data_IF_819734005411
#
_entry.id   IF_819734005411
#
_cell.length_a   1.000
_cell.length_b   1.000
_cell.length_c   1.000
_cell.angle_alpha   90.00
_cell.angle_beta   90.00
_cell.angle_gamma   90.00
#
_symmetry.space_group_name_H-M   'P 1'
#
loop_
_entity.id
_entity.type
_entity.pdbx_description
1 polymer ?
#
# COMPACT_ATOMS: atom_id res chain seq x y z
N UNK A 1 -37.81 -30.64 -71.84
CA UNK A 1 -38.24 -29.35 -70.45
C UNK A 1 -39.41 -29.48 -71.31
N UNK A 2 -40.27 -29.55 -70.08
CA UNK A 2 -41.47 -28.79 -70.35
C UNK A 2 -41.50 -27.02 -70.30
N UNK A 3 -42.02 -26.70 -70.99
CA UNK A 3 -42.35 -24.67 -71.18
C UNK A 3 -43.88 -24.75 -70.29
N UNK A 4 -43.47 -24.51 -68.56
CA UNK A 4 -44.75 -24.18 -67.92
C UNK A 4 -44.63 -22.99 -68.43
N UNK A 5 -45.78 -22.44 -68.80
CA UNK A 5 -45.92 -20.65 -68.55
C UNK A 5 -46.55 -20.26 -67.55
N UNK A 6 -47.17 -20.97 -66.43
CA UNK A 6 -47.86 -20.17 -65.07
C UNK A 6 -46.72 -20.42 -63.81
N UNK A 7 -45.93 -20.96 -64.02
CA UNK A 7 -44.48 -21.22 -63.05
C UNK A 7 -43.44 -20.96 -63.80
N UNK A 8 -42.53 -20.32 -63.06
CA UNK A 8 -41.50 -19.76 -63.66
C UNK A 8 -40.54 -20.23 -62.44
N UNK A 9 -40.09 -21.77 -62.61
CA UNK A 9 -38.84 -21.78 -61.85
C UNK A 9 -37.60 -21.51 -61.75
N UNK A 10 -37.24 -21.13 -63.26
CA UNK A 10 -36.01 -20.60 -63.64
C UNK A 10 -36.09 -19.19 -62.93
N UNK A 11 -36.90 -18.37 -62.73
CA UNK A 11 -37.04 -17.15 -61.89
C UNK A 11 -37.04 -17.20 -60.38
N UNK A 12 -37.53 -18.48 -59.89
CA UNK A 12 -37.79 -18.73 -58.57
C UNK A 12 -36.35 -18.70 -58.41
N UNK A 13 -35.45 -19.87 -58.79
CA UNK A 13 -34.39 -20.23 -58.41
C UNK A 13 -33.22 -19.08 -58.40
N UNK A 14 -33.35 -18.21 -59.70
CA UNK A 14 -32.57 -16.59 -59.63
C UNK A 14 -33.22 -15.74 -57.77
N UNK A 15 -34.15 -15.68 -57.93
CA UNK A 15 -34.55 -14.86 -56.80
C UNK A 15 -34.53 -15.31 -55.15
N UNK A 16 -33.88 -16.62 -55.12
CA UNK A 16 -33.84 -17.43 -54.17
C UNK A 16 -32.32 -17.03 -54.21
N UNK A 17 -31.03 -16.85 -55.11
CA UNK A 17 -29.99 -16.79 -54.97
C UNK A 17 -29.76 -15.44 -55.00
N UNK A 18 -30.31 -14.47 -55.52
CA UNK A 18 -30.01 -13.05 -55.23
C UNK A 18 -31.08 -12.44 -53.44
N UNK A 19 -31.37 -13.56 -52.99
CA UNK A 19 -31.85 -13.39 -51.38
C UNK A 19 -30.80 -13.51 -50.66
N UNK A 20 -30.09 -14.90 -51.18
CA UNK A 20 -28.63 -15.48 -50.34
C UNK A 20 -27.90 -14.61 -50.41
N UNK A 21 -27.38 -14.28 -51.71
CA UNK A 21 -26.27 -13.14 -52.09
C UNK A 21 -26.47 -11.86 -51.26
N UNK A 22 -28.03 -11.05 -51.19
CA UNK A 22 -28.30 -9.98 -50.00
C UNK A 22 -28.32 -10.10 -49.02
N UNK A 23 -28.40 -11.22 -48.40
CA UNK A 23 -28.20 -11.78 -47.19
C UNK A 23 -26.65 -11.88 -46.65
N UNK A 24 -25.98 -12.57 -47.64
CA UNK A 24 -24.69 -12.29 -47.53
C UNK A 24 -23.61 -10.85 -47.65
N UNK A 25 -24.21 -9.80 -48.52
CA UNK A 25 -23.65 -8.69 -48.26
C UNK A 25 -24.23 -7.72 -47.37
N UNK A 26 -25.45 -8.18 -46.40
CA UNK A 26 -25.89 -7.35 -45.36
C UNK A 26 -24.72 -7.96 -43.98
N UNK A 27 -24.43 -9.20 -43.93
CA UNK A 27 -23.40 -9.67 -42.66
C UNK A 27 -21.48 -8.79 -43.30
N UNK A 28 -21.83 -8.62 -44.17
CA UNK A 28 -20.26 -8.42 -44.81
C UNK A 28 -20.59 -6.80 -44.24
N UNK A 29 -21.26 -6.52 -44.71
CA UNK A 29 -21.58 -4.57 -44.02
C UNK A 29 -21.37 -4.13 -42.50
N UNK A 30 -22.16 -5.60 -42.12
CA UNK A 30 -22.59 -5.51 -40.37
C UNK A 30 -20.54 -5.87 -40.11
N UNK A 31 -20.39 -6.26 -40.80
CA UNK A 31 -18.87 -6.92 -39.98
C UNK A 31 -18.02 -5.37 -40.56
N UNK A 32 -18.27 -5.36 -41.64
CA UNK A 32 -17.17 -4.06 -42.47
C UNK A 32 -17.74 -2.38 -40.86
N UNK A 33 -19.03 -2.37 -40.87
CA UNK A 33 -19.20 -0.70 -39.97
C UNK A 33 -19.14 -1.42 -38.47
N UNK A 34 -19.21 -2.52 -37.74
CA UNK A 34 -18.45 -2.96 -36.63
C UNK A 34 -17.14 -2.92 -36.84
N UNK A 35 -16.28 -3.54 -37.49
CA UNK A 35 -14.82 -3.61 -37.28
C UNK A 35 -14.74 -5.27 -36.96
N UNK A 36 -15.76 -5.94 -36.43
CA UNK A 36 -15.63 -7.26 -36.04
C UNK A 36 -15.61 -8.52 -37.11
N UNK A 37 -14.85 -9.49 -36.59
CA UNK A 37 -15.63 -10.43 -37.67
C UNK A 37 -16.56 -11.47 -37.43
N UNK A 38 -17.14 -11.55 -35.79
CA UNK A 38 -17.95 -12.17 -35.31
C UNK A 38 -18.88 -11.07 -34.59
N UNK A 39 -19.73 -10.64 -35.07
CA UNK A 39 -20.86 -9.77 -35.01
C UNK A 39 -21.80 -10.61 -34.13
N UNK A 40 -22.38 -11.63 -34.28
CA UNK A 40 -23.25 -12.40 -33.90
C UNK A 40 -23.22 -14.14 -33.28
N UNK A 41 -23.78 -14.98 -32.17
CA UNK A 41 -23.69 -15.84 -31.86
C UNK A 41 -24.35 -17.19 -33.15
N UNK A 42 -24.88 -16.67 -33.84
CA UNK A 42 -25.07 -17.51 -35.22
C UNK A 42 -24.12 -17.72 -35.80
N UNK A 43 -22.92 -16.97 -35.84
CA UNK A 43 -21.75 -17.19 -37.20
C UNK A 43 -20.49 -18.09 -36.49
N UNK A 44 -20.04 -17.57 -35.31
CA UNK A 44 -19.73 -18.61 -34.58
C UNK A 44 -19.81 -17.94 -32.90
N UNK A 45 -20.36 -19.73 -32.51
CA UNK A 45 -20.35 -19.32 -30.87
C UNK A 45 -19.87 -19.22 -30.33
N UNK A 46 -18.53 -20.53 -30.67
CA UNK A 46 -17.29 -20.61 -30.21
C UNK A 46 -16.36 -19.44 -29.79
N UNK A 47 -15.95 -18.98 -30.87
CA UNK A 47 -15.16 -17.81 -31.27
C UNK A 47 -15.99 -16.41 -30.51
N UNK A 48 -17.14 -16.37 -30.37
CA UNK A 48 -17.82 -15.43 -29.94
C UNK A 48 -17.44 -15.65 -28.55
N UNK A 49 -17.77 -16.94 -27.27
CA UNK A 49 -17.46 -17.01 -26.15
C UNK A 49 -15.81 -16.70 -25.85
N UNK A 50 -15.17 -17.41 -26.33
CA UNK A 50 -13.87 -17.08 -26.59
C UNK A 50 -13.18 -15.84 -26.63
N UNK A 51 -13.76 -14.82 -27.45
CA UNK A 51 -13.53 -13.29 -26.99
C UNK A 51 -14.30 -12.49 -26.25
N UNK A 52 -15.32 -13.45 -25.68
CA UNK A 52 -15.96 -12.31 -24.76
C UNK A 52 -15.65 -12.76 -23.19
N UNK A 53 -15.10 -13.99 -22.95
CA UNK A 53 -13.93 -14.58 -22.12
C UNK A 53 -12.61 -13.54 -21.70
N UNK A 54 -12.24 -13.48 -22.51
CA UNK A 54 -10.59 -12.67 -23.17
C UNK A 54 -11.25 -10.71 -22.97
N UNK A 55 -12.12 -10.72 -23.58
CA UNK A 55 -12.38 -9.16 -22.81
C UNK A 55 -12.79 -8.99 -21.71
N UNK A 56 -13.85 -9.87 -20.95
CA UNK A 56 -13.96 -9.77 -19.70
C UNK A 56 -12.72 -9.56 -18.48
N UNK A 57 -11.69 -10.62 -19.02
CA UNK A 57 -10.03 -10.94 -18.53
C UNK A 57 -9.07 -9.44 -18.66
N UNK A 58 -9.31 -8.45 -19.68
CA UNK A 58 -9.56 -7.18 -20.17
C UNK A 58 -9.58 -6.27 -19.08
N UNK A 59 -11.15 -6.38 -19.33
CA UNK A 59 -11.34 -5.50 -18.24
C UNK A 59 -11.18 -5.34 -16.76
N UNK A 60 -10.88 -6.98 -16.27
CA UNK A 60 -10.68 -6.93 -14.78
C UNK A 60 -8.98 -6.60 -14.77
N UNK A 61 -8.09 -6.75 -15.41
CA UNK A 61 -6.90 -6.58 -15.72
C UNK A 61 -6.44 -5.17 -15.85
N UNK A 62 -7.52 -4.55 -16.37
CA UNK A 62 -7.29 -2.58 -15.97
C UNK A 62 -8.05 -2.02 -14.65
N UNK A 63 -8.55 -2.93 -14.75
CA UNK A 63 -9.22 -2.43 -12.99
C UNK A 63 -8.00 -3.14 -11.53
N UNK A 64 -7.17 -3.97 -12.23
CA UNK A 64 -6.19 -4.53 -11.23
C UNK A 64 -4.91 -3.12 -11.56
N UNK A 65 -4.52 -2.79 -12.81
CA UNK A 65 -3.19 -1.77 -13.49
C UNK A 65 -4.11 -0.60 -12.53
N UNK A 66 -5.43 -0.43 -12.35
CA UNK A 66 -5.94 0.97 -11.40
C UNK A 66 -5.47 0.63 -10.19
N UNK A 67 -6.07 -0.48 -9.54
CA UNK A 67 -5.79 -0.78 -7.79
C UNK A 67 -4.31 -0.79 -7.76
N UNK A 68 -3.55 -1.40 -8.18
CA UNK A 68 -1.95 -1.33 -7.96
C UNK A 68 -1.44 0.38 -8.17
N UNK A 69 -1.85 1.40 -8.94
CA UNK A 69 -1.25 2.58 -8.97
C UNK A 69 -1.80 3.37 -7.78
N UNK A 70 -3.29 3.17 -7.18
CA UNK A 70 -3.79 3.31 -6.27
C UNK A 70 -2.78 3.24 -5.14
N UNK A 71 -2.10 1.70 -5.17
CA UNK A 71 -1.21 1.53 -3.90
C UNK A 71 -0.26 1.68 -4.06
N UNK A 72 0.46 2.48 -5.01
CA UNK A 72 1.98 3.01 -5.28
C UNK A 72 1.43 4.35 -4.67
N UNK A 73 0.15 4.75 -5.05
CA UNK A 73 0.08 5.97 -4.66
C UNK A 73 0.25 6.16 -3.15
N UNK A 74 -0.45 5.14 -2.64
CA UNK A 74 -0.50 5.03 -1.33
C UNK A 74 1.45 4.65 -0.37
N UNK A 75 2.12 3.88 -1.18
CA UNK A 75 2.88 3.60 -0.72
C UNK A 75 4.24 5.02 -1.03
N UNK A 76 4.00 5.72 -2.04
CA UNK A 76 4.87 7.06 -2.04
C UNK A 76 4.30 8.15 -1.07
N UNK A 77 2.88 8.50 -0.32
CA UNK A 77 2.43 9.50 0.25
C UNK A 77 3.25 8.44 1.64
N UNK A 78 3.10 7.04 1.82
CA UNK A 78 3.90 6.80 3.40
C UNK A 78 5.44 6.79 3.31
N UNK A 79 6.29 6.66 2.06
CA UNK A 79 7.71 7.37 2.34
C UNK A 79 7.61 8.82 2.09
N UNK A 80 6.87 9.34 1.71
CA UNK A 80 7.03 11.38 1.84
C UNK A 80 6.89 11.30 3.70
N UNK A 81 5.77 10.83 4.44
CA UNK A 81 5.70 11.10 5.71
C UNK A 81 6.68 10.30 6.54
N UNK A 82 7.14 9.01 5.86
CA UNK A 82 8.80 8.89 6.90
C UNK A 82 9.64 9.67 6.37
N UNK A 83 9.96 10.17 5.77
CA UNK A 83 10.64 11.35 5.21
C UNK A 83 10.42 12.55 6.58
N UNK A 84 9.22 12.70 6.51
CA UNK A 84 8.58 14.11 7.99
C UNK A 84 9.57 13.47 8.91
N UNK A 85 9.16 12.26 9.30
CA UNK A 85 9.92 11.61 10.57
C UNK A 85 10.89 11.41 10.68
N UNK A 86 11.70 11.36 9.94
CA UNK A 86 13.71 11.35 9.92
C UNK A 86 13.71 12.79 10.14
N UNK A 87 13.04 13.52 9.25
CA UNK A 87 13.83 15.04 10.20
C UNK A 87 13.21 15.24 11.37
N UNK A 88 12.27 14.80 11.77
CA UNK A 88 11.77 15.95 13.45
C UNK A 88 12.62 14.60 14.54
N UNK A 89 12.90 13.53 13.59
CA UNK A 89 14.07 12.74 14.45
C UNK A 89 15.55 13.69 14.74
N UNK A 90 16.12 13.91 13.64
CA UNK A 90 17.12 14.78 13.52
C UNK A 90 17.53 15.84 14.50
N UNK A 91 16.20 16.80 14.26
CA UNK A 91 16.03 17.41 14.93
C UNK A 91 15.59 17.24 16.75
N UNK A 92 15.39 16.43 16.96
CA UNK A 92 15.00 15.74 18.25
C UNK A 92 16.30 15.48 18.58
N UNK A 93 17.47 14.68 17.72
CA UNK A 93 18.71 14.40 18.31
C UNK A 93 19.50 15.42 18.58
N UNK A 94 19.41 16.66 17.56
CA UNK A 94 20.21 18.30 17.85
C UNK A 94 19.75 18.68 19.22
N UNK A 95 18.31 18.80 19.47
CA UNK A 95 18.16 19.53 20.82
C UNK A 95 18.64 18.40 21.92
N UNK A 96 18.46 16.99 21.85
CA UNK A 96 19.61 16.08 23.01
C UNK A 96 21.05 16.16 23.07
N UNK A 97 21.64 16.50 21.73
CA UNK A 97 22.90 17.13 22.06
C UNK A 97 23.49 18.33 22.56
N UNK A 98 22.28 19.27 22.24
CA UNK A 98 22.76 20.81 22.78
C UNK A 98 22.50 20.79 24.13
N UNK A 99 21.21 19.71 25.07
CA UNK A 99 20.95 19.82 26.09
C UNK A 99 22.15 19.23 26.60
N UNK A 100 22.61 18.15 26.07
CA UNK A 100 23.90 17.58 26.90
C UNK A 100 24.43 18.66 27.19
N UNK A 101 25.24 19.85 26.59
CA UNK A 101 26.27 20.48 26.58
C UNK A 101 26.51 21.13 28.09
N UNK A 102 27.27 21.00 28.58
CA UNK A 102 27.96 21.45 30.00
C UNK A 102 27.28 22.78 30.54
N UNK A 103 27.64 23.50 29.40
CA UNK A 103 27.73 25.17 29.54
C UNK A 103 26.31 25.48 29.64
N UNK A 104 25.02 24.98 29.26
CA UNK A 104 23.92 24.96 29.30
C UNK A 104 23.41 25.29 30.66
N UNK A 105 22.58 26.04 30.96
CA UNK A 105 21.55 26.31 32.27
C UNK A 105 20.27 25.81 32.15
N UNK A 106 19.65 25.42 33.79
CA UNK A 106 18.42 24.50 33.94
C UNK A 106 17.28 25.14 33.09
N UNK A 107 17.36 27.15 32.63
CA UNK A 107 16.66 27.36 31.97
C UNK A 107 16.22 26.97 30.40
N UNK A 108 17.68 26.88 29.86
CA UNK A 108 18.10 26.69 28.49
C UNK A 108 17.62 25.36 28.51
N UNK A 109 17.82 24.34 29.17
CA UNK A 109 17.60 22.70 29.03
C UNK A 109 15.85 22.67 29.33
N UNK A 110 14.89 23.59 29.93
CA UNK A 110 13.66 23.69 29.93
C UNK A 110 13.02 24.12 28.89
N UNK A 111 13.49 24.97 27.86
CA UNK A 111 12.85 25.75 26.42
C UNK A 111 13.33 24.54 25.00
N UNK A 112 14.77 23.81 25.53
CA UNK A 112 14.84 22.47 24.77
C UNK A 112 13.83 21.12 24.93
N UNK A 113 13.38 20.90 25.96
CA UNK A 113 12.55 19.65 26.42
C UNK A 113 11.20 20.36 26.04
N UNK A 114 11.13 21.83 26.11
CA UNK A 114 9.72 21.87 25.90
C UNK A 114 9.30 21.94 23.95
N UNK A 115 10.90 22.06 23.19
CA UNK A 115 10.62 21.83 22.09
C UNK A 115 10.53 20.69 21.78
N UNK A 116 11.08 19.72 22.59
CA UNK A 116 11.07 17.93 22.48
C UNK A 116 9.99 17.71 22.82
N UNK A 117 8.86 18.22 23.61
CA UNK A 117 7.63 17.70 23.68
C UNK A 117 6.96 18.26 22.55
N UNK A 118 6.48 19.32 22.05
CA UNK A 118 6.16 19.56 20.66
C UNK A 118 6.70 18.74 19.51
N UNK A 119 7.74 18.29 19.20
CA UNK A 119 8.18 17.37 18.06
C UNK A 119 8.04 15.64 18.65
N UNK A 120 7.37 15.46 19.83
CA UNK A 120 6.85 14.28 20.27
C UNK A 120 5.27 14.15 19.92
N UNK A 121 4.56 15.46 19.92
CA UNK A 121 3.05 15.30 19.41
C UNK A 121 3.25 15.78 18.32
N UNK A 122 4.45 16.24 17.70
CA UNK A 122 4.29 16.33 15.91
C UNK A 122 4.09 14.51 15.32
N UNK A 123 5.20 13.81 15.98
CA UNK A 123 5.33 12.57 15.73
C UNK A 123 4.22 11.78 15.78
N UNK A 124 3.15 11.99 16.93
CA UNK A 124 2.05 11.45 16.91
C UNK A 124 1.05 11.99 15.72
N UNK A 125 0.73 13.14 15.62
CA UNK A 125 0.02 13.87 14.64
C UNK A 125 0.31 13.25 12.90
N UNK A 126 2.03 12.88 12.80
CA UNK A 126 2.44 12.09 11.94
C UNK A 126 2.31 10.75 11.46
N UNK A 127 1.76 9.93 12.54
CA UNK A 127 1.37 8.64 12.94
C UNK A 127 -0.34 8.27 12.50
N UNK A 128 -1.19 9.18 12.73
CA UNK A 128 -2.45 9.72 12.30
C UNK A 128 -3.02 10.14 10.96
N UNK A 129 -2.20 10.08 10.06
CA UNK A 129 -2.54 10.22 8.75
C UNK A 129 -2.75 9.62 8.11
N UNK A 130 -3.67 9.78 7.06
CA UNK A 130 -4.65 8.22 6.30
C UNK A 130 -4.61 8.85 4.90
N UNK A 131 -4.46 8.14 3.87
CA UNK A 131 -4.90 8.06 2.52
C UNK A 131 -5.62 7.60 2.07
N UNK A 132 -6.82 8.27 1.28
CA UNK A 132 -8.21 8.07 1.73
C UNK A 132 -9.16 7.54 2.69
N UNK A 133 -8.69 7.78 3.56
CA UNK A 133 -9.49 7.32 4.97
C UNK A 133 -8.99 5.94 5.88
N UNK A 134 -8.00 5.33 5.20
CA UNK A 134 -6.73 4.47 5.40
C UNK A 134 -5.64 4.57 6.02
N UNK A 135 -5.56 4.43 7.26
CA UNK A 135 -4.13 4.71 7.60
C UNK A 135 -3.33 4.42 6.98
N UNK A 136 -2.00 5.32 6.77
CA UNK A 136 -0.66 4.86 6.48
C UNK A 136 0.27 4.24 7.49
N UNK A 137 0.03 4.05 9.13
CA UNK A 137 0.94 3.68 10.06
C UNK A 137 0.13 2.73 10.64
N UNK A 138 0.25 1.36 11.26
CA UNK A 138 0.18 0.37 11.86
C UNK A 138 0.23 0.67 13.28
N UNK A 139 -0.89 0.26 14.53
CA UNK A 139 -0.28 0.60 15.94
C UNK A 139 -0.48 -1.12 16.44
N UNK A 140 -0.11 -1.04 17.50
CA UNK A 140 -0.54 -2.20 18.84
C UNK A 140 -1.65 -3.32 18.76
N UNK A 141 -2.43 -2.24 18.91
CA UNK A 141 -4.07 -3.27 18.93
C UNK A 141 -4.65 -3.10 17.61
N UNK A 142 -5.30 -4.13 17.13
CA UNK A 142 -6.56 -4.31 16.36
C UNK A 142 -7.59 -3.32 16.10
N UNK A 143 -7.11 -1.94 15.86
CA UNK A 143 -7.88 -0.93 16.30
C UNK A 143 -8.38 -0.50 14.78
N UNK A 144 -9.48 -1.23 14.37
CA UNK A 144 -10.44 -1.11 13.42
C UNK A 144 -9.85 -0.55 11.94
N UNK A 145 -8.40 -0.71 11.83
CA UNK A 145 -8.40 -0.19 10.20
C UNK A 145 -8.77 -0.34 9.34
N UNK A 146 -9.58 0.02 8.84
CA UNK A 146 -10.72 -0.55 7.67
C UNK A 146 -10.10 -0.86 6.54
N UNK A 147 -10.21 -1.91 6.42
CA UNK A 147 -9.95 -3.06 4.84
C UNK A 147 -8.92 -3.95 5.86
N UNK A 148 -9.10 -5.68 5.62
CA UNK A 148 -8.60 -7.03 6.21
C UNK A 148 -6.78 -6.32 6.28
N UNK A 149 -6.12 -6.05 7.23
CA UNK A 149 -4.94 -6.18 8.04
C UNK A 149 -4.17 -7.39 8.25
N UNK A 150 -3.79 -8.00 8.05
CA UNK A 150 -3.06 -8.69 7.91
C UNK A 150 -1.64 -8.59 9.32
N UNK A 151 -1.60 -9.24 10.25
CA UNK A 151 -1.04 -8.91 11.49
C UNK A 151 0.40 -9.82 11.84
N UNK A 152 1.58 -9.76 11.62
CA UNK A 152 2.34 -10.61 11.52
C UNK A 152 3.20 -10.42 13.06
N UNK A 153 4.31 -11.31 13.17
CA UNK A 153 5.14 -10.71 14.32
C UNK A 153 6.57 -11.10 13.20
N UNK A 154 7.65 -10.01 13.64
CA UNK A 154 9.14 -9.80 13.31
C UNK A 154 9.73 -9.81 14.20
N UNK A 155 11.31 -10.20 14.10
CA UNK A 155 12.34 -9.56 15.14
C UNK A 155 13.68 -9.19 14.34
N UNK A 156 13.51 -8.07 15.32
CA UNK A 156 14.93 -6.91 15.52
C UNK A 156 16.12 -7.61 16.11
N UNK A 157 17.18 -7.35 15.76
CA UNK A 157 18.55 -7.22 16.74
C UNK A 157 18.74 -5.60 17.15
N UNK A 158 18.80 -5.36 18.38
CA UNK A 158 19.37 -3.89 18.70
C UNK A 158 20.65 -4.25 18.92
N UNK A 159 21.14 -2.76 19.22
CA UNK A 159 22.48 -2.27 19.30
C UNK A 159 23.12 -2.85 19.99
N UNK A 160 22.42 -3.83 21.25
CA UNK A 160 23.47 -4.63 22.12
C UNK A 160 22.96 -6.14 21.80
N UNK A 161 22.85 -6.61 20.48
CA UNK A 161 22.53 -8.14 20.34
C UNK A 161 21.47 -8.90 20.69
N UNK A 162 20.38 -8.23 21.35
CA UNK A 162 19.23 -8.58 21.98
C UNK A 162 18.50 -8.93 20.51
N UNK A 163 17.21 -9.75 20.74
CA UNK A 163 16.24 -10.19 19.69
C UNK A 163 15.33 -9.39 20.13
N UNK A 164 14.47 -8.28 20.21
CA UNK A 164 13.32 -7.71 19.83
C UNK A 164 11.90 -7.80 18.64
N UNK A 165 11.28 -8.80 19.68
CA UNK A 165 10.20 -9.13 18.79
C UNK A 165 9.49 -7.79 18.64
N UNK A 166 8.61 -7.89 17.66
CA UNK A 166 7.41 -6.61 16.98
C UNK A 166 6.72 -7.33 16.03
N UNK A 167 4.97 -6.54 16.05
CA UNK A 167 4.32 -6.78 15.39
C UNK A 167 4.35 -6.00 14.40
N UNK A 168 4.24 -6.81 12.97
CA UNK A 168 4.14 -6.19 11.65
C UNK A 168 2.66 -6.05 11.15
N UNK A 169 2.61 -5.21 10.24
CA UNK A 169 1.57 -5.21 9.52
C UNK A 169 1.51 -5.01 8.06
N UNK A 170 0.64 -5.83 7.28
CA UNK A 170 0.66 -6.34 5.96
C UNK A 170 -1.01 -5.97 5.35
N UNK A 171 -1.09 -5.05 3.80
CA UNK A 171 -2.40 -5.15 3.20
C UNK A 171 -2.23 -5.75 1.68
N UNK A 172 -3.15 -6.47 1.54
CA UNK A 172 -2.68 -7.72 0.57
C UNK A 172 -3.87 -7.13 -1.12
N UNK A 173 -2.82 -6.74 -1.47
CA UNK A 173 -2.65 -6.33 -3.09
C UNK A 173 -3.01 -7.61 -3.93
N UNK A 174 -4.03 -7.32 -4.56
CA UNK A 174 -4.78 -8.82 -5.72
C UNK A 174 -3.80 -8.60 -7.04
N UNK A 175 -3.28 -8.90 -7.96
CA UNK A 175 -2.18 -8.35 -8.84
C UNK A 175 -2.77 -9.45 -9.92
N UNK A 176 -4.14 -10.59 -10.05
CA UNK A 176 -4.11 -10.76 -10.78
C UNK A 176 -6.20 -11.14 -11.12
N UNK A 177 -6.53 -10.93 -12.69
CA UNK A 177 -8.00 -10.48 -12.53
C UNK A 177 -8.81 -11.44 -12.42
N UNK A 178 -8.46 -12.95 -11.55
CA UNK A 178 -9.07 -13.93 -11.06
C UNK A 178 -9.60 -13.40 -9.65
N UNK A 179 -9.49 -12.64 -8.86
CA UNK A 179 -9.46 -12.39 -7.53
C UNK A 179 -9.19 -13.57 -6.58
N UNK A 180 -8.18 -14.09 -7.01
CA UNK A 180 -7.13 -15.24 -6.04
C UNK A 180 -6.34 -14.78 -5.86
N UNK A 181 -5.56 -14.96 -4.14
CA UNK A 181 -4.40 -14.47 -3.50
C UNK A 181 -3.47 -15.87 -3.59
N UNK A 182 -3.51 -17.09 -4.54
CA UNK A 182 -2.73 -17.71 -4.82
C UNK A 182 -2.23 -17.73 -5.72
N UNK A 183 -3.01 -17.08 -6.82
CA UNK A 183 -2.49 -16.59 -7.95
C UNK A 183 -1.29 -15.29 -8.53
N UNK A 184 -1.32 -14.89 -7.35
CA UNK A 184 -0.56 -13.35 -7.28
C UNK A 184 -1.15 -12.29 -6.19
N UNK A 185 -0.49 -11.97 -5.28
CA UNK A 185 -0.36 -11.26 -4.57
C UNK A 185 1.00 -10.49 -3.95
N UNK A 186 1.03 -8.89 -3.50
CA UNK A 186 1.78 -8.48 -3.11
C UNK A 186 1.21 -7.89 -1.92
N UNK A 187 2.06 -8.01 -0.83
CA UNK A 187 2.11 -7.58 0.26
C UNK A 187 2.38 -6.29 0.26
N UNK A 188 1.94 -5.20 0.86
CA UNK A 188 2.26 -3.91 1.17
C UNK A 188 2.44 -3.81 2.42
N UNK A 189 3.43 -3.31 2.81
CA UNK A 189 4.06 -2.92 4.35
C UNK A 189 2.89 -1.93 5.04
N UNK A 190 2.70 -1.83 6.05
CA UNK A 190 2.10 -0.97 6.86
C UNK A 190 3.06 -0.62 7.68
N UNK A 191 3.92 0.42 7.95
CA UNK A 191 5.13 0.73 8.69
C UNK A 191 4.61 0.65 10.28
N UNK A 192 4.72 -0.10 10.92
CA UNK A 192 4.76 0.15 12.86
C UNK A 192 5.28 0.95 13.44
N UNK A 193 4.58 2.43 13.15
CA UNK A 193 5.71 3.40 13.48
C UNK A 193 5.35 3.31 15.19
N UNK A 194 5.15 2.63 15.51
CA UNK A 194 5.44 2.09 17.29
C UNK A 194 6.82 1.85 17.66
N UNK A 195 6.93 1.04 16.34
CA UNK A 195 8.31 0.06 16.87
C UNK A 195 9.37 1.04 16.07
N UNK A 196 9.28 0.99 15.07
CA UNK A 196 10.41 2.43 14.84
C UNK A 196 11.21 3.44 15.08
N UNK A 197 9.75 4.24 16.36
CA UNK A 197 10.13 5.34 17.76
C UNK A 197 9.91 4.51 18.88
N UNK A 198 10.17 3.20 18.89
CA UNK A 198 10.57 2.60 20.16
C UNK A 198 11.90 3.18 20.72
N UNK A 199 11.93 3.66 21.58
CA UNK A 199 12.68 3.58 22.65
C UNK A 199 13.58 3.04 23.94
N UNK A 200 14.40 2.16 24.11
CA UNK A 200 14.57 0.93 24.76
C UNK A 200 14.26 1.33 26.30
N UNK A 201 15.30 1.41 27.34
CA UNK A 201 15.56 1.80 28.71
C UNK A 201 15.80 3.03 28.42
N UNK A 202 14.84 4.45 28.78
CA UNK A 202 15.30 5.69 29.77
C UNK A 202 16.10 5.22 30.99
N UNK A 203 16.81 6.35 31.01
CA UNK A 203 17.52 6.09 32.24
C UNK A 203 17.08 6.41 34.02
N UNK A 204 17.00 5.73 34.64
CA UNK A 204 15.95 5.21 35.73
C UNK A 204 14.69 4.65 35.46
N UNK A 205 14.32 4.25 34.69
CA UNK A 205 13.40 2.86 34.43
C UNK A 205 13.60 1.52 35.06
N UNK A 206 13.31 1.23 36.54
CA UNK A 206 13.73 -0.23 36.76
C UNK A 206 12.54 -1.56 36.04
N UNK A 207 12.46 -1.74 35.03
CA UNK A 207 11.96 -2.95 35.20
C UNK A 207 12.60 -3.56 33.57
N UNK A 208 12.76 -4.92 33.47
CA UNK A 208 12.75 -5.32 32.32
C UNK A 208 11.45 -6.55 32.05
N UNK A 209 11.10 -5.62 31.44
CA UNK A 209 9.55 -6.44 30.69
C UNK A 209 10.26 -5.94 28.85
N UNK A 210 10.41 -6.51 28.24
CA UNK A 210 10.18 -6.60 26.75
C UNK A 210 9.54 -5.01 26.56
N UNK A 211 10.41 -4.07 25.96
CA UNK A 211 9.93 -2.68 26.27
C UNK A 211 9.62 -2.26 24.27
N UNK A 212 8.54 -2.70 24.01
CA UNK A 212 7.87 -1.99 22.63
C UNK A 212 7.04 -0.69 23.06
N UNK A 213 6.56 -0.60 25.06
CA UNK A 213 5.80 0.27 25.34
C UNK A 213 6.20 1.93 25.87
N UNK A 214 7.69 2.14 25.36
CA UNK A 214 8.79 3.29 25.54
C UNK A 214 8.56 4.12 23.96
N UNK A 215 7.54 4.79 23.56
CA UNK A 215 8.27 5.27 21.81
C UNK A 215 8.31 6.58 22.12
N UNK A 216 8.47 7.47 21.15
CA UNK A 216 8.90 8.67 20.90
C UNK A 216 7.78 9.33 20.78
N UNK A 217 6.89 9.03 20.61
CA UNK A 217 5.30 9.69 19.80
C UNK A 217 3.71 9.44 20.39
N UNK A 218 4.42 8.77 21.73
CA UNK A 218 2.98 8.13 22.60
C UNK A 218 2.59 7.38 21.51
N UNK A 219 2.18 7.05 20.66
CA UNK A 219 1.44 6.02 19.76
C UNK A 219 0.84 4.69 20.37
N UNK A 220 1.15 4.45 21.32
CA UNK A 220 0.57 3.58 22.27
C UNK A 220 -0.69 3.84 23.00
N UNK A 221 -0.42 5.35 22.95
CA UNK A 221 -1.62 5.89 23.99
C UNK A 221 -1.16 5.80 24.95
N UNK A 222 -0.08 5.05 25.96
CA UNK A 222 0.06 4.32 27.16
C UNK A 222 0.49 5.48 28.12
N UNK A 223 -1.02 6.07 28.53
CA UNK A 223 -0.65 7.00 29.66
C UNK A 223 0.12 6.38 31.06
N UNK A 224 0.76 5.29 30.92
CA UNK A 224 1.52 5.09 32.54
C UNK A 224 2.50 6.16 32.59
N UNK A 225 2.26 6.33 33.76
CA UNK A 225 3.26 7.72 34.64
C UNK A 225 4.51 6.88 35.69
N UNK A 226 5.31 6.47 34.76
CA UNK A 226 6.73 5.72 35.00
C UNK A 226 7.36 7.21 35.26
N UNK A 227 8.74 7.24 35.80
CA UNK A 227 9.24 8.35 35.99
C UNK A 227 10.21 8.51 34.62
N UNK A 228 9.62 9.84 34.17
CA UNK A 228 10.26 10.29 33.24
C UNK A 228 8.92 10.46 32.00
N UNK A 229 7.55 10.13 32.46
CA UNK A 229 6.89 10.67 31.61
C UNK A 229 6.04 10.92 32.08
N UNK A 230 5.11 11.84 31.51
CA UNK A 230 3.57 13.16 31.71
C UNK A 230 3.06 12.52 30.68
N UNK A 231 1.81 12.16 30.87
CA UNK A 231 0.51 12.28 30.17
C UNK A 231 0.87 11.47 28.38
N UNK A 232 1.90 10.46 28.46
CA UNK A 232 2.68 9.14 27.77
C UNK A 232 3.58 9.53 27.29
N UNK A 233 4.45 10.96 27.23
CA UNK A 233 4.65 11.92 26.63
C UNK A 233 6.58 11.99 27.63
N UNK A 234 7.65 12.22 26.84
CA UNK A 234 8.92 11.83 27.61
C UNK A 234 8.68 12.94 28.11
N UNK A 235 9.21 13.53 29.39
CA UNK A 235 9.04 14.91 29.81
C UNK A 235 10.74 15.71 30.52
N UNK A 236 11.60 14.85 29.92
CA UNK A 236 12.92 15.73 29.86
C UNK A 236 13.74 14.73 29.11
N UNK A 237 14.16 16.00 28.11
CA UNK A 237 15.30 15.22 26.80
C UNK A 237 16.51 14.61 27.42
N UNK A 238 16.60 14.78 28.31
CA UNK A 238 18.16 14.15 29.13
C UNK A 238 17.84 12.80 29.34
N UNK A 239 16.72 12.09 29.64
CA UNK A 239 16.66 10.88 29.74
C UNK A 239 16.53 9.58 28.57
N UNK A 240 16.48 10.36 27.13
CA UNK A 240 17.16 9.56 26.13
C UNK A 240 18.02 9.69 25.76
N UNK A 241 18.72 8.78 25.23
CA UNK A 241 20.45 9.01 25.09
C UNK A 241 20.50 9.11 23.36
N UNK A 242 21.55 10.16 22.83
CA UNK A 242 21.69 10.20 21.45
C UNK A 242 21.47 8.51 20.18
N UNK A 243 22.76 7.50 21.44
CA UNK A 243 22.33 6.24 20.86
C UNK A 243 20.96 5.96 20.86
N UNK A 244 19.64 6.34 21.31
CA UNK A 244 18.48 5.76 20.60
C UNK A 244 17.71 6.03 19.66
N UNK A 245 18.07 7.57 19.34
CA UNK A 245 17.79 8.21 18.40
C UNK A 245 18.60 8.06 16.95
N UNK A 246 19.46 7.77 16.81
CA UNK A 246 20.24 6.83 16.15
C UNK A 246 19.68 5.53 16.02
N UNK A 247 19.47 4.79 16.50
CA UNK A 247 18.85 3.43 16.25
C UNK A 247 16.92 3.43 16.19
N UNK A 248 16.44 4.91 16.22
CA UNK A 248 15.56 4.80 15.52
C UNK A 248 15.50 5.45 14.38
N UNK A 249 16.35 6.04 13.94
CA UNK A 249 16.95 6.68 12.86
C UNK A 249 16.96 5.58 11.93
N UNK A 250 17.91 4.42 12.07
CA UNK A 250 18.26 3.41 11.69
C UNK A 250 17.15 2.57 11.22
N UNK A 251 16.02 1.84 12.43
CA UNK A 251 14.93 1.47 11.62
C UNK A 251 13.70 2.24 11.39
N UNK A 252 13.84 3.14 11.02
CA UNK A 252 13.11 4.23 9.97
C UNK A 252 13.95 4.15 8.28
N UNK A 253 15.14 4.26 8.60
CA UNK A 253 15.53 3.79 7.11
C UNK A 253 15.29 2.25 6.77
N UNK A 254 15.23 1.23 7.44
CA UNK A 254 15.21 -0.24 6.78
C UNK A 254 13.55 -0.19 6.57
N UNK A 255 12.30 0.79 7.58
CA UNK A 255 11.39 0.87 6.90
C UNK A 255 10.97 1.27 5.26
N UNK A 256 11.66 2.65 5.52
CA UNK A 256 11.64 3.45 3.91
C UNK A 256 12.57 2.24 2.56
N UNK A 257 13.97 1.53 3.32
CA UNK A 257 14.36 0.77 2.35
C UNK A 257 13.15 -0.67 1.71
N UNK A 258 12.51 -0.95 2.72
CA UNK A 258 10.84 -2.09 2.68
C UNK A 258 10.09 -1.13 0.95
N UNK A 259 9.36 -0.01 1.69
CA UNK A 259 8.69 0.92 1.46
C UNK A 259 9.34 0.44 -0.39
N UNK A 260 10.18 1.33 -0.62
CA UNK A 260 11.32 1.37 -2.23
C UNK A 260 11.27 0.17 -2.01
N UNK A 261 11.55 -0.76 -2.31
CA UNK A 261 11.88 -2.02 -2.69
C UNK A 261 9.96 -2.61 -2.88
N UNK A 262 9.04 -2.22 -1.81
CA UNK A 262 7.29 -2.74 -2.42
C UNK A 262 7.20 -1.99 -3.81
N UNK A 263 7.26 -0.47 -3.97
CA UNK A 263 7.06 0.34 -4.92
C UNK A 263 7.53 -0.09 -6.46
N UNK A 264 9.32 -0.84 -6.15
CA UNK A 264 9.39 -1.49 -7.29
C UNK A 264 8.97 -2.58 -8.13
N UNK A 265 8.67 -3.64 -6.74
CA UNK A 265 7.76 -4.79 -7.03
C UNK A 265 6.75 -4.34 -7.70
N UNK A 266 5.77 -3.22 -7.28
CA UNK A 266 4.25 -2.86 -8.23
C UNK A 266 4.43 -2.17 -9.34
N UNK A 267 5.69 -1.52 -9.49
CA UNK A 267 5.77 -1.09 -11.05
C UNK A 267 6.24 -2.00 -11.57
N UNK A 268 6.97 -2.96 -11.57
CA UNK A 268 7.51 -4.49 -12.28
C UNK A 268 6.11 -5.52 -12.26
N UNK A 269 5.30 -5.38 -11.36
CA UNK A 269 3.64 -6.10 -11.51
C UNK A 269 2.81 -5.43 -12.66
N UNK A 270 2.91 -4.13 -12.44
CA UNK A 270 1.71 -2.83 -13.62
C UNK A 270 2.71 -3.31 -15.23
N UNK A 271 3.71 -2.98 -15.39
CA UNK A 271 4.34 -3.53 -16.55
C UNK A 271 4.56 -4.68 -16.99
N UNK A 272 4.43 -5.69 -16.29
CA UNK A 272 3.84 -7.23 -16.70
C UNK A 272 2.30 -6.87 -16.58
N UNK A 273 1.43 -7.02 -16.41
CA UNK A 273 -0.15 -6.35 -16.76
C UNK A 273 -0.03 -5.73 -17.85
N UNK A 274 0.34 -4.44 -18.06
CA UNK A 274 0.31 -3.85 -19.12
C UNK A 274 0.99 -4.40 -20.59
N UNK A 275 1.61 -5.53 -20.45
CA UNK A 275 2.70 -6.25 -21.64
C UNK A 275 1.75 -7.10 -21.23
N UNK A 276 1.08 -7.81 -20.81
CA UNK A 276 0.07 -9.11 -21.26
C UNK A 276 -2.01 -8.62 -21.77
N UNK A 277 -1.90 -6.74 -21.80
CA UNK A 277 -2.51 -6.42 -22.72
C UNK A 277 -2.77 -6.23 -24.18
N UNK A 278 -1.33 -5.92 -24.33
CA UNK A 278 -1.06 -5.53 -25.90
C UNK A 278 -0.88 -7.20 -26.35
#
# INVERSE_FOLDING_TARGET
MPIVVNSNASATQASFNLSRANDSLRKSLARLSSGNRINSPADDAGGLAVAYKLNSKLNRTEAVIQNSQNALSYLQVQDASLQTVGKVLDRMAELRTMAADVTKNSGDIENYTKEFMELQSQLNQIHKETFNGISLFGATASAAITGELQKGESTYLDASGNTVTFSTFSRELITHPDGQTSSGSISLNVVNLQFVLSVGNITGGTSNAAKLGLDLGNIDGNQSASLGTTGGYINNILNVSVAQFTAAIEKLADARAENGAEQNRIMNSIDLLQTNMT
#
